data_IF_466930849221
#
_entry.id   IF_466930849221
#
_cell.length_a   1.000
_cell.length_b   1.000
_cell.length_c   1.000
_cell.angle_alpha   90.00
_cell.angle_beta   90.00
_cell.angle_gamma   90.00
#
_symmetry.space_group_name_H-M   'P 1'
#
loop_
_entity.id
_entity.type
_entity.pdbx_description
1 polymer ?
#
# COMPACT_ATOMS: atom_id res chain seq x y z
N UNK A 1 24.98 -8.61 11.76
CA UNK A 1 25.08 -8.27 11.19
C UNK A 1 24.34 -7.79 11.02
N UNK A 2 24.51 -7.97 11.40
CA UNK A 2 23.42 -7.39 11.36
C UNK A 2 23.30 -7.06 10.61
N UNK A 3 23.38 -7.17 11.49
CA UNK A 3 22.80 -6.26 10.26
C UNK A 3 22.59 -5.53 9.43
N UNK A 4 22.64 -6.25 9.15
CA UNK A 4 21.57 -5.66 8.57
C UNK A 4 20.69 -5.89 8.13
N UNK A 5 19.82 -6.79 7.61
CA UNK A 5 19.22 -6.95 8.13
C UNK A 5 18.22 -6.62 9.20
N UNK A 6 19.02 -6.04 9.60
CA UNK A 6 18.19 -5.23 10.29
C UNK A 6 17.72 -4.11 9.92
N UNK A 7 17.41 -4.03 8.52
CA UNK A 7 16.81 -2.86 8.45
C UNK A 7 15.29 -2.96 8.62
N UNK A 8 14.99 -4.26 8.82
CA UNK A 8 13.23 -4.40 8.83
C UNK A 8 13.08 -3.83 10.43
N UNK A 9 13.98 -3.78 11.15
CA UNK A 9 13.89 -3.04 12.61
C UNK A 9 13.65 -2.06 12.77
N UNK A 10 14.13 -1.11 11.64
CA UNK A 10 14.12 0.26 11.51
C UNK A 10 12.73 0.73 11.56
N UNK A 11 11.60 0.01 11.85
CA UNK A 11 9.94 -0.20 11.72
C UNK A 11 9.38 -0.43 12.23
N UNK A 12 8.66 -0.34 13.61
CA UNK A 12 7.28 -1.17 14.15
C UNK A 12 5.97 -0.96 13.60
N UNK A 13 5.40 -1.81 13.46
CA UNK A 13 3.96 -2.03 12.87
C UNK A 13 3.22 -2.31 13.84
N UNK A 14 2.09 -1.66 13.88
CA UNK A 14 1.05 -2.07 15.33
C UNK A 14 -0.53 -2.01 14.41
N UNK A 15 -1.29 -3.00 14.83
CA UNK A 15 -2.81 -2.73 14.76
C UNK A 15 -2.83 -1.18 15.45
N UNK A 16 -4.23 -0.92 14.81
CA UNK A 16 -4.66 -0.28 15.90
C UNK A 16 -4.87 -0.46 17.50
N UNK A 17 -5.34 -1.89 17.80
CA UNK A 17 -5.71 -2.12 19.41
C UNK A 17 -3.95 -2.07 19.47
N UNK A 18 -3.23 -1.97 19.01
CA UNK A 18 -1.68 -2.24 19.33
C UNK A 18 -1.10 -3.51 19.46
N UNK A 19 -1.99 -4.40 18.41
CA UNK A 19 -1.04 -5.60 18.20
C UNK A 19 -0.17 -5.31 17.27
N UNK A 20 1.48 -6.14 17.56
CA UNK A 20 2.19 -6.11 16.91
C UNK A 20 1.94 -6.90 15.76
N UNK A 21 2.33 -6.17 14.30
CA UNK A 21 2.51 -6.82 13.02
C UNK A 21 3.46 -7.01 12.51
N UNK A 22 4.18 -8.22 12.37
CA UNK A 22 5.29 -8.85 11.84
C UNK A 22 5.60 -8.73 10.43
N UNK A 23 4.63 -8.93 9.94
CA UNK A 23 4.82 -9.50 7.87
C UNK A 23 3.92 -8.30 7.37
N UNK A 24 4.22 -7.22 7.82
CA UNK A 24 4.28 -5.85 6.90
C UNK A 24 5.38 -4.95 6.61
N UNK A 25 5.28 -4.35 5.31
CA UNK A 25 5.94 -3.45 4.71
C UNK A 25 5.95 -1.78 4.88
N UNK A 26 6.60 -1.25 5.39
CA UNK A 26 6.91 -0.07 5.57
C UNK A 26 7.56 0.79 4.02
N UNK A 27 6.30 1.59 3.50
CA UNK A 27 6.59 2.56 2.62
C UNK A 27 6.91 4.26 2.65
N UNK A 28 7.91 4.97 2.21
CA UNK A 28 7.23 6.13 3.19
C UNK A 28 7.22 6.91 1.57
N UNK A 29 6.04 7.60 1.89
CA UNK A 29 5.89 8.56 0.54
C UNK A 29 7.03 9.72 -0.38
N UNK A 30 8.25 9.61 0.64
CA UNK A 30 9.34 10.57 -0.01
C UNK A 30 10.75 9.31 -0.31
N UNK A 31 9.87 8.25 -0.82
CA UNK A 31 10.90 6.91 -1.43
C UNK A 31 10.44 7.14 -2.95
N UNK A 32 11.29 7.13 -4.24
CA UNK A 32 11.39 7.37 -5.05
C UNK A 32 10.53 6.07 -5.68
N UNK A 33 10.41 4.99 -5.45
CA UNK A 33 9.51 4.31 -5.84
C UNK A 33 7.89 4.19 -5.70
N UNK A 34 7.80 5.09 -4.44
CA UNK A 34 6.54 4.88 -3.56
C UNK A 34 5.85 5.21 -4.44
N UNK A 35 5.78 5.82 -5.31
CA UNK A 35 4.39 6.43 -6.18
C UNK A 35 3.59 4.94 -7.33
N UNK A 36 5.24 4.57 -7.72
CA UNK A 36 4.53 3.40 -8.68
C UNK A 36 3.94 2.22 -7.98
N UNK A 37 4.60 1.84 -6.81
CA UNK A 37 4.06 0.88 -6.06
C UNK A 37 2.76 1.12 -5.69
N UNK A 38 2.46 2.09 -5.13
CA UNK A 38 0.84 2.41 -4.45
C UNK A 38 0.53 2.42 -5.38
N UNK A 39 0.03 3.12 -6.77
CA UNK A 39 -0.24 3.20 -8.14
C UNK A 39 -0.79 2.16 -8.52
N UNK A 40 0.05 0.87 -8.81
CA UNK A 40 0.54 -0.29 -9.17
C UNK A 40 -0.94 -1.25 -8.05
N UNK A 41 -1.07 -1.16 -6.65
CA UNK A 41 -1.65 -1.48 -5.63
C UNK A 41 -2.58 -1.28 -6.04
N UNK A 42 -3.33 -0.18 -6.42
CA UNK A 42 -4.76 0.76 -6.46
C UNK A 42 -5.02 -0.35 -8.02
N UNK A 43 -4.31 -0.14 -9.31
CA UNK A 43 -4.26 -0.64 -10.25
C UNK A 43 -4.99 -2.39 -10.32
N UNK A 44 -4.38 -3.36 -9.32
CA UNK A 44 -4.41 -4.61 -9.35
C UNK A 44 -5.78 -5.11 -8.49
N UNK A 45 -6.02 -4.05 -7.71
CA UNK A 45 -7.39 -3.80 -6.42
C UNK A 45 -8.41 -3.52 -8.05
N UNK A 46 -8.40 -2.85 -9.10
CA UNK A 46 -9.38 -1.98 -9.76
C UNK A 46 -9.48 -3.53 -10.75
N UNK A 47 -8.60 -3.78 -11.18
CA UNK A 47 -8.62 -4.85 -12.74
C UNK A 47 -8.73 -6.29 -11.62
N UNK A 48 -8.72 -6.68 -9.96
CA UNK A 48 -9.52 -7.98 -9.55
C UNK A 48 -11.19 -7.53 -9.47
N UNK A 49 -11.54 -6.24 -9.28
CA UNK A 49 -12.60 -5.76 -8.71
C UNK A 49 -13.61 -5.97 -10.25
N UNK A 50 -12.96 -5.45 -11.12
CA UNK A 50 -13.76 -5.98 -12.96
C UNK A 50 -14.23 -6.98 -12.73
N UNK A 51 -12.66 -7.86 -12.80
CA UNK A 51 -13.45 -9.62 -13.18
C UNK A 51 -14.09 -10.14 -12.03
N UNK A 52 -14.10 -9.56 -10.65
CA UNK A 52 -14.83 -10.38 -10.19
C UNK A 52 -16.78 -10.12 -10.56
N UNK A 53 -16.75 -8.74 -10.95
CA UNK A 53 -17.98 -8.46 -11.01
C UNK A 53 -18.67 -9.53 -12.76
N UNK A 54 -17.40 -9.24 -13.16
CA UNK A 54 -18.12 -9.84 -14.52
C UNK A 54 -18.73 -11.55 -14.28
N UNK A 55 -18.03 -11.98 -13.18
CA UNK A 55 -18.44 -12.96 -12.54
C UNK A 55 -19.09 -13.57 -11.49
N UNK A 56 -19.83 -12.28 -11.04
CA UNK A 56 -20.93 -11.76 -9.62
C UNK A 56 -20.61 -12.74 -8.87
N UNK A 57 -18.75 -12.22 -8.39
CA UNK A 57 -18.18 -13.21 -7.59
C UNK A 57 -18.12 -12.64 -5.96
N UNK A 58 -18.39 -10.93 -6.36
CA UNK A 58 -18.47 -10.06 -5.23
C UNK A 58 -19.72 -9.30 -4.66
N UNK A 59 -20.12 -9.20 -3.34
CA UNK A 59 -21.39 -8.11 -3.14
C UNK A 59 -20.73 -6.91 -2.96
N UNK A 60 -21.81 -6.31 -3.02
CA UNK A 60 -21.49 -4.94 -3.57
C UNK A 60 -21.06 -4.12 -2.22
N UNK A 61 -20.65 -4.52 -0.87
CA UNK A 61 -19.94 -4.28 0.23
C UNK A 61 -18.68 -4.37 0.06
N UNK A 62 -18.69 -5.92 -0.17
CA UNK A 62 -17.21 -6.11 -0.77
C UNK A 62 -16.34 -5.29 -2.21
N UNK A 63 -17.30 -5.02 -2.83
CA UNK A 63 -16.80 -3.89 -3.89
C UNK A 63 -16.52 -2.91 -3.79
N UNK A 64 -17.30 -2.06 -3.04
CA UNK A 64 -17.23 -0.89 -2.33
C UNK A 64 -15.88 -0.64 -0.99
N UNK A 65 -16.25 -1.82 -0.25
CA UNK A 65 -14.76 -1.99 0.91
C UNK A 65 -13.38 -1.86 -0.32
N UNK A 66 -13.38 -2.49 -1.45
CA UNK A 66 -12.46 -2.53 -2.54
C UNK A 66 -11.76 -1.51 -3.00
N UNK A 67 -12.93 -0.81 -3.61
CA UNK A 67 -12.55 0.02 -4.28
C UNK A 67 -12.37 1.58 -3.36
N UNK A 68 -12.43 1.37 -1.89
CA UNK A 68 -11.76 2.41 -1.00
C UNK A 68 -10.63 2.28 -0.98
N UNK A 69 -10.17 0.85 -0.76
CA UNK A 69 -8.85 0.70 -0.78
C UNK A 69 -8.21 0.78 -1.84
N UNK A 70 -8.39 1.23 -2.97
CA UNK A 70 -7.97 1.35 -4.16
C UNK A 70 -8.13 3.31 -4.20
N UNK A 71 -9.19 3.39 -4.03
CA UNK A 71 -8.62 5.13 -3.89
C UNK A 71 -7.46 5.16 -3.11
N UNK A 72 -7.34 5.05 -1.97
CA UNK A 72 -7.03 5.42 -0.88
C UNK A 72 -5.37 5.30 -1.20
N UNK A 73 -4.73 4.38 -2.09
CA UNK A 73 -3.74 4.13 -2.95
C UNK A 73 -3.85 4.49 -3.33
N UNK A 74 -4.50 5.41 -4.34
CA UNK A 74 -3.98 6.17 -5.13
C UNK A 74 -3.90 7.48 -5.23
N UNK A 75 -5.04 7.86 -4.18
CA UNK A 75 -4.19 8.95 -3.32
C UNK A 75 -3.24 9.28 -2.58
N UNK A 76 -2.73 7.93 -1.95
CA UNK A 76 -1.04 8.14 -1.32
C UNK A 76 -0.13 7.95 -2.54
N UNK A 77 0.04 7.15 -3.49
CA UNK A 77 0.73 7.55 -5.07
C UNK A 77 0.63 9.10 -5.13
N UNK A 78 -0.33 9.57 -5.31
CA UNK A 78 -0.28 11.08 -6.08
C UNK A 78 0.16 12.26 -5.24
N UNK A 79 0.03 12.14 -3.84
CA UNK A 79 0.87 12.56 -2.59
C UNK A 79 2.62 12.16 -2.78
N UNK A 80 2.74 10.98 -2.69
CA UNK A 80 4.22 10.92 -3.03
C UNK A 80 4.71 11.82 -4.23
N UNK A 81 3.90 11.34 -5.43
CA UNK A 81 4.78 12.03 -6.64
C UNK A 81 4.50 13.37 -6.67
N UNK A 82 3.79 14.48 -5.58
CA UNK A 82 4.03 15.63 -5.40
C UNK A 82 4.92 16.07 -4.48
N UNK A 83 5.95 14.92 -3.94
CA UNK A 83 6.89 15.21 -2.58
C UNK A 83 8.07 15.69 -3.41
N UNK A 84 8.78 16.72 -3.67
CA UNK A 84 10.14 17.28 -4.23
C UNK A 84 10.96 16.61 -3.96
N UNK A 85 10.95 16.57 -2.61
CA UNK A 85 12.67 15.94 -2.05
C UNK A 85 12.37 14.28 -1.76
N UNK A 86 12.73 13.67 -2.83
CA UNK A 86 12.90 12.22 -2.54
C UNK A 86 14.12 11.93 -2.18
N UNK A 87 13.90 10.62 -1.46
CA UNK A 87 15.09 10.15 -0.54
C UNK A 87 15.13 8.25 -1.09
N UNK A 88 16.29 7.97 -1.05
CA UNK A 88 16.18 6.77 -1.16
C UNK A 88 15.99 5.98 -0.23
N UNK A 89 15.73 4.84 -0.13
CA UNK A 89 15.06 3.78 0.83
C UNK A 89 15.71 3.62 1.68
N UNK A 90 15.86 3.56 3.07
CA UNK A 90 16.54 3.43 4.23
C UNK A 90 17.00 2.15 4.29
#
# INVERSE_FOLDING_TARGET
>A
MEDDFIDEAKYEVYKADHTPVDDAVVIRLKDPFAATALHTYANTIVSFVELMKSVSALSKEEEIRLMDIADYFQEKGDESRQIADKRLPD
#
